data_IF_301286942911
#
_entry.id   IF_301286942911
#
_cell.length_a   1.000
_cell.length_b   1.000
_cell.length_c   1.000
_cell.angle_alpha   90.00
_cell.angle_beta   90.00
_cell.angle_gamma   90.00
#
_symmetry.space_group_name_H-M   'P 1'
#
loop_
_entity.id
_entity.type
_entity.pdbx_description
1 polymer ?
#
# COMPACT_ATOMS: atom_id res chain seq x y z
N UNK A 1 80.71 -4.25 33.80
CA UNK A 1 79.41 -5.05 33.48
C UNK A 1 78.60 -4.70 33.03
N UNK A 2 78.15 -4.91 31.70
CA UNK A 2 77.10 -4.83 30.64
C UNK A 2 75.80 -5.21 31.64
N UNK A 3 74.96 -4.12 32.22
CA UNK A 3 73.45 -4.66 32.74
C UNK A 3 72.60 -4.84 31.32
N UNK A 4 72.73 -6.37 30.92
CA UNK A 4 71.35 -6.69 30.06
C UNK A 4 69.99 -6.38 30.81
N UNK A 5 69.36 -6.20 29.40
CA UNK A 5 67.56 -5.83 29.73
C UNK A 5 67.11 -7.46 30.31
N UNK A 6 66.27 -7.08 31.18
CA UNK A 6 65.11 -7.80 31.80
C UNK A 6 64.38 -8.65 30.75
N UNK A 7 63.65 -10.01 31.02
CA UNK A 7 62.73 -10.50 30.02
C UNK A 7 61.38 -9.41 30.10
N UNK A 8 61.07 -8.91 31.56
CA UNK A 8 59.84 -8.21 31.45
C UNK A 8 60.13 -7.17 30.64
N UNK A 9 61.36 -6.50 30.65
CA UNK A 9 61.79 -4.77 29.96
C UNK A 9 61.60 -5.39 28.66
N UNK A 10 62.07 -6.28 27.92
CA UNK A 10 62.07 -6.65 26.22
C UNK A 10 60.19 -6.78 26.27
N UNK A 11 59.49 -7.46 26.82
CA UNK A 11 58.17 -8.05 26.01
C UNK A 11 57.67 -6.63 26.50
N UNK A 12 57.81 -5.66 27.58
CA UNK A 12 56.82 -4.69 27.47
C UNK A 12 57.21 -3.66 26.57
N UNK A 13 58.67 -3.38 26.16
CA UNK A 13 58.93 -2.61 25.32
C UNK A 13 58.38 -3.06 23.81
N UNK A 14 58.75 -4.06 23.87
CA UNK A 14 57.84 -4.59 22.37
C UNK A 14 56.38 -4.54 22.03
N UNK A 15 55.59 -4.31 23.37
CA UNK A 15 53.96 -4.56 23.48
C UNK A 15 53.90 -3.09 23.45
N UNK A 16 54.39 -2.11 23.93
CA UNK A 16 54.34 -0.40 23.52
C UNK A 16 54.89 -0.06 22.25
N UNK A 17 55.67 -0.58 21.96
CA UNK A 17 56.10 -0.89 20.26
C UNK A 17 54.91 -0.75 19.11
N UNK A 18 54.27 -1.84 19.66
CA UNK A 18 53.52 -2.88 18.44
C UNK A 18 51.86 -1.64 18.95
N UNK A 19 52.06 -1.48 20.09
CA UNK A 19 50.73 -0.30 20.04
C UNK A 19 50.27 0.99 19.66
N UNK A 20 52.06 1.38 19.11
CA UNK A 20 52.63 2.62 18.58
C UNK A 20 52.37 2.47 17.18
N UNK A 21 53.44 0.98 16.78
CA UNK A 21 52.71 1.10 15.58
C UNK A 21 51.91 0.61 14.94
N UNK A 22 50.77 -0.02 15.49
CA UNK A 22 49.78 -0.35 14.91
C UNK A 22 49.22 1.03 14.96
N UNK A 23 48.60 1.84 15.43
CA UNK A 23 48.18 3.13 15.76
C UNK A 23 48.59 3.64 14.80
N UNK A 24 50.03 3.87 14.25
CA UNK A 24 50.38 4.47 13.82
C UNK A 24 50.09 4.56 11.71
N UNK A 25 50.09 3.47 11.72
CA UNK A 25 49.64 2.09 10.84
C UNK A 25 47.86 2.37 10.08
N UNK A 26 47.45 2.57 11.19
CA UNK A 26 45.92 2.34 11.03
C UNK A 26 45.56 4.22 11.06
N UNK A 27 46.07 4.94 11.51
CA UNK A 27 46.22 6.52 11.21
C UNK A 27 46.82 6.72 9.73
N UNK A 28 47.64 6.38 9.09
CA UNK A 28 48.12 5.97 7.76
C UNK A 28 47.35 5.62 7.09
N UNK A 29 46.57 4.41 7.18
CA UNK A 29 44.97 4.14 6.53
C UNK A 29 43.97 4.57 6.42
N UNK A 30 43.88 5.79 7.44
CA UNK A 30 42.68 6.61 7.62
C UNK A 30 43.01 7.46 6.79
N UNK A 31 44.23 8.17 6.25
CA UNK A 31 44.68 9.06 6.15
C UNK A 31 44.65 8.98 4.28
N UNK A 32 44.67 7.86 4.05
CA UNK A 32 45.01 7.08 2.89
C UNK A 32 43.17 7.03 2.08
N UNK A 33 42.50 6.25 3.27
CA UNK A 33 41.27 6.46 2.87
C UNK A 33 40.22 7.93 2.86
N UNK A 34 40.62 8.86 3.59
CA UNK A 34 40.13 10.33 3.12
C UNK A 34 40.99 10.90 2.10
N UNK A 35 42.07 10.67 1.76
CA UNK A 35 42.51 11.09 -0.08
C UNK A 35 42.03 10.37 -1.15
N UNK A 36 41.32 8.86 -1.32
CA UNK A 36 40.34 8.40 -1.84
C UNK A 36 39.48 8.82 -1.99
N UNK A 37 38.52 9.50 -0.73
CA UNK A 37 37.10 9.82 -0.61
C UNK A 37 37.67 11.18 -1.53
N UNK A 38 38.50 11.77 -1.21
CA UNK A 38 38.22 13.60 -1.54
C UNK A 38 38.59 13.52 -3.09
N UNK A 39 39.43 12.18 -3.79
CA UNK A 39 39.44 12.07 -5.55
C UNK A 39 38.09 11.53 -5.94
N UNK A 40 37.78 10.61 -5.62
CA UNK A 40 36.68 10.15 -5.86
C UNK A 40 34.97 11.36 -6.14
N UNK A 41 35.12 12.42 -5.38
CA UNK A 41 34.67 13.67 -5.37
C UNK A 41 34.66 14.74 -6.33
N UNK A 42 35.99 14.26 -6.58
CA UNK A 42 36.34 15.61 -7.35
C UNK A 42 36.36 14.99 -9.19
N UNK A 43 36.39 13.63 -9.23
CA UNK A 43 35.60 12.76 -9.86
C UNK A 43 34.39 12.61 -10.32
N UNK A 44 33.95 12.99 -9.80
CA UNK A 44 31.77 12.63 -9.47
C UNK A 44 31.81 14.32 -9.56
N UNK A 45 31.85 15.40 -9.10
CA UNK A 45 32.01 16.51 -9.28
C UNK A 45 32.35 16.92 -11.30
N UNK A 46 33.58 16.56 -11.57
CA UNK A 46 33.91 16.47 -12.73
C UNK A 46 32.54 16.03 -13.99
N UNK A 47 32.32 14.63 -13.76
CA UNK A 47 31.31 13.70 -14.00
C UNK A 47 29.76 14.99 -13.83
N UNK A 48 29.81 15.32 -13.32
CA UNK A 48 28.53 16.40 -13.32
C UNK A 48 28.34 17.55 -13.82
N UNK A 49 29.64 18.33 -13.82
CA UNK A 49 29.72 19.28 -14.68
C UNK A 49 29.74 18.91 -16.22
N UNK A 50 30.30 17.99 -16.72
CA UNK A 50 30.39 17.40 -18.09
C UNK A 50 28.80 16.79 -18.29
N UNK A 51 28.38 16.75 -17.34
CA UNK A 51 26.35 16.33 -17.74
C UNK A 51 26.00 17.74 -17.90
N UNK A 52 26.19 18.66 -17.13
CA UNK A 52 24.96 19.92 -17.45
C UNK A 52 25.92 20.91 -18.55
N UNK A 53 26.93 20.57 -18.70
CA UNK A 53 27.57 20.80 -20.11
C UNK A 53 26.80 20.64 -21.18
N UNK A 54 26.46 19.23 -21.26
CA UNK A 54 25.86 18.21 -22.28
C UNK A 54 24.25 18.92 -22.31
N UNK A 55 23.95 18.97 -21.02
CA UNK A 55 22.27 19.56 -21.00
C UNK A 55 22.21 21.06 -21.60
N UNK A 56 22.87 21.64 -21.04
CA UNK A 56 22.72 23.10 -21.56
C UNK A 56 23.60 23.89 -22.72
N UNK A 57 23.79 22.92 -23.49
CA UNK A 57 24.60 22.55 -24.90
C UNK A 57 23.51 21.89 -25.73
N UNK A 58 21.91 21.53 -25.24
CA UNK A 58 21.20 20.80 -25.80
C UNK A 58 19.91 22.27 -26.51
N UNK A 59 19.15 21.88 -27.61
CA UNK A 59 18.20 22.57 -27.64
C UNK A 59 17.09 22.57 -26.72
N UNK A 60 16.76 23.40 -26.24
CA UNK A 60 15.80 23.22 -25.37
C UNK A 60 14.63 22.77 -25.19
N UNK A 61 14.03 22.48 -26.51
CA UNK A 61 13.50 20.87 -26.93
C UNK A 61 13.83 19.90 -26.43
N UNK A 62 14.93 19.44 -26.87
CA UNK A 62 15.89 18.38 -26.56
C UNK A 62 16.08 18.14 -24.62
N UNK A 63 16.04 19.09 -24.10
CA UNK A 63 16.25 18.88 -22.92
C UNK A 63 15.17 18.46 -22.12
N UNK A 64 15.17 17.16 -21.69
CA UNK A 64 14.15 16.35 -21.19
C UNK A 64 14.51 14.64 -20.98
N UNK A 65 13.95 13.84 -20.25
CA UNK A 65 14.27 12.80 -20.55
C UNK A 65 13.92 11.73 -21.45
N UNK A 66 14.32 10.96 -21.87
CA UNK A 66 14.20 10.27 -23.00
C UNK A 66 12.52 9.00 -22.36
N UNK A 67 11.39 9.10 -22.76
CA UNK A 67 10.27 8.78 -22.40
C UNK A 67 9.80 8.89 -20.87
N UNK A 68 10.40 10.47 -20.68
CA UNK A 68 9.88 11.40 -19.91
C UNK A 68 8.67 12.37 -20.01
N UNK A 69 8.63 13.31 -19.18
CA UNK A 69 7.88 14.91 -19.37
C UNK A 69 8.25 15.66 -18.18
N UNK A 70 9.40 16.73 -19.17
CA UNK A 70 9.56 17.05 -20.49
C UNK A 70 10.32 15.63 -21.52
N UNK A 71 10.14 15.46 -22.23
CA UNK A 71 10.01 14.53 -23.18
C UNK A 71 11.39 14.89 -23.78
N UNK A 72 12.75 13.99 -23.77
CA UNK A 72 14.21 14.85 -24.58
C UNK A 72 15.00 13.54 -24.68
N UNK A 73 16.36 13.95 -24.85
CA UNK A 73 17.74 13.10 -25.63
C UNK A 73 18.37 12.57 -24.12
N UNK A 74 18.03 13.00 -23.05
CA UNK A 74 18.64 12.49 -21.87
C UNK A 74 18.13 11.60 -21.21
N UNK A 75 19.27 10.43 -21.03
CA UNK A 75 19.11 9.38 -20.10
C UNK A 75 18.50 8.97 -18.80
N UNK A 76 17.68 8.87 -18.08
CA UNK A 76 17.29 9.10 -16.48
C UNK A 76 18.67 8.56 -16.11
N UNK A 77 18.79 7.01 -15.53
CA UNK A 77 20.05 6.44 -15.54
C UNK A 77 21.48 5.71 -16.18
N UNK A 78 22.06 6.23 -15.23
CA UNK A 78 23.51 6.04 -16.52
C UNK A 78 24.74 5.45 -15.54
N UNK A 79 25.97 5.12 -15.97
CA UNK A 79 26.71 4.32 -15.48
C UNK A 79 28.11 4.97 -16.19
N UNK A 80 29.12 5.60 -15.49
CA UNK A 80 29.87 6.19 -16.00
C UNK A 80 31.24 6.24 -15.41
N UNK A 81 32.03 5.83 -16.13
CA UNK A 81 33.66 5.55 -15.39
C UNK A 81 34.68 6.79 -15.69
N UNK A 82 35.32 7.09 -14.76
CA UNK A 82 36.20 8.42 -14.30
C UNK A 82 37.26 8.14 -13.31
N UNK A 83 38.54 8.51 -13.94
CA UNK A 83 39.33 8.36 -12.89
C UNK A 83 39.88 6.94 -11.89
N UNK A 84 39.22 5.71 -12.81
CA UNK A 84 39.25 4.65 -12.30
C UNK A 84 38.26 4.32 -11.11
N UNK A 85 36.89 5.28 -11.02
CA UNK A 85 35.86 5.12 -10.37
C UNK A 85 34.59 4.71 -11.20
N UNK A 86 33.36 3.80 -10.97
CA UNK A 86 32.42 4.17 -11.75
C UNK A 86 31.15 4.52 -10.73
N UNK A 87 30.54 5.70 -11.30
CA UNK A 87 29.80 6.42 -11.10
C UNK A 87 28.29 6.51 -11.35
N UNK A 88 27.06 5.86 -10.36
CA UNK A 88 25.92 5.60 -11.30
C UNK A 88 25.41 7.41 -10.91
N UNK A 89 25.17 7.90 -12.11
CA UNK A 89 23.86 8.98 -12.38
C UNK A 89 22.51 8.92 -12.50
N UNK A 90 21.80 9.25 -11.64
CA UNK A 90 20.40 9.21 -12.03
C UNK A 90 20.18 10.83 -11.70
N UNK A 91 19.42 11.41 -13.05
CA UNK A 91 18.81 12.40 -13.78
C UNK A 91 17.69 12.33 -13.64
N UNK A 92 17.10 13.39 -13.20
CA UNK A 92 15.75 14.42 -13.12
C UNK A 92 15.77 15.57 -13.48
N UNK A 93 14.63 15.31 -14.72
CA UNK A 93 14.33 16.84 -15.27
C UNK A 93 12.93 16.83 -14.86
N UNK A 94 12.38 18.13 -14.69
CA UNK A 94 10.97 18.44 -14.72
C UNK A 94 10.72 19.88 -15.64
N UNK A 95 9.60 20.31 -16.15
CA UNK A 95 9.05 21.58 -16.22
C UNK A 95 9.17 21.81 -14.87
N UNK A 96 9.09 23.26 -14.48
CA UNK A 96 8.95 23.76 -13.22
C UNK A 96 7.84 25.25 -13.77
N UNK A 97 6.57 25.36 -13.13
CA UNK A 97 5.72 26.73 -12.87
C UNK A 97 5.60 27.69 -11.71
N UNK A 98 6.56 28.62 -12.35
CA UNK A 98 7.26 29.78 -11.61
C UNK A 98 5.90 30.38 -11.04
N UNK A 99 5.69 31.12 -9.53
CA UNK A 99 4.40 31.66 -9.03
C UNK A 99 4.92 33.20 -9.84
N UNK A 100 5.90 33.51 -10.39
CA UNK A 100 5.82 34.85 -10.91
C UNK A 100 4.46 35.70 -11.75
N UNK A 101 4.28 34.79 -12.94
CA UNK A 101 3.18 35.50 -13.52
C UNK A 101 2.33 34.32 -13.24
N UNK A 102 1.85 33.36 -12.61
CA UNK A 102 0.86 32.53 -12.49
C UNK A 102 1.21 31.34 -12.27
N UNK A 103 0.17 30.64 -11.88
CA UNK A 103 0.26 29.07 -12.32
C UNK A 103 -0.86 28.15 -12.70
N UNK A 104 -0.49 26.96 -13.18
CA UNK A 104 -1.95 26.26 -13.87
C UNK A 104 -2.63 26.07 -13.16
N UNK A 105 -4.16 26.61 -13.34
CA UNK A 105 -5.01 26.51 -12.66
C UNK A 105 -4.58 27.55 -11.30
N UNK A 106 -4.05 27.64 -11.12
CA UNK A 106 -3.79 29.03 -10.15
C UNK A 106 -4.54 30.65 -10.59
N UNK A 107 -4.44 31.53 -9.54
CA UNK A 107 -5.31 32.91 -10.01
C UNK A 107 -3.92 34.45 -9.85
N UNK A 108 -3.86 34.36 -11.30
CA UNK A 108 -4.02 34.01 -12.47
C UNK A 108 -3.87 32.81 -13.00
N UNK A 109 -4.64 32.64 -13.43
CA UNK A 109 -4.13 31.14 -14.38
C UNK A 109 -3.06 30.87 -15.38
N UNK A 110 -1.98 30.84 -15.44
CA UNK A 110 -1.00 30.64 -16.63
C UNK A 110 -1.20 29.45 -17.62
N UNK A 111 -1.34 30.30 -19.02
CA UNK A 111 -1.18 29.19 -19.66
C UNK A 111 -0.12 28.84 -20.46
N UNK A 112 1.04 29.10 -19.82
CA UNK A 112 2.92 28.82 -20.44
C UNK A 112 3.24 28.22 -19.09
N UNK A 113 2.73 27.04 -18.27
CA UNK A 113 3.21 27.04 -17.04
C UNK A 113 4.95 26.21 -17.29
N UNK A 114 5.00 25.89 -18.00
CA UNK A 114 6.72 25.84 -18.01
C UNK A 114 7.58 26.66 -18.23
N UNK A 115 7.90 27.40 -17.13
CA UNK A 115 8.89 28.64 -17.40
C UNK A 115 10.12 28.26 -17.66
N UNK A 116 10.75 26.94 -16.79
CA UNK A 116 11.78 26.04 -16.91
C UNK A 116 12.09 25.23 -16.45
N UNK A 117 13.29 24.79 -17.04
CA UNK A 117 13.31 22.99 -16.72
C UNK A 117 14.16 22.74 -15.83
N UNK A 118 14.19 22.13 -14.53
CA UNK A 118 14.90 22.02 -13.30
C UNK A 118 15.16 20.62 -13.60
N UNK A 119 16.73 20.50 -13.60
CA UNK A 119 17.66 19.51 -13.71
C UNK A 119 18.23 18.92 -12.27
N UNK A 120 17.72 17.67 -12.37
CA UNK A 120 18.70 17.07 -10.79
C UNK A 120 19.85 15.93 -10.84
N UNK A 121 20.81 16.19 -10.73
CA UNK A 121 21.77 15.39 -10.62
C UNK A 121 22.04 14.08 -9.86
N UNK A 122 21.77 12.91 -9.09
CA UNK A 122 22.21 12.34 -8.23
C UNK A 122 23.33 11.58 -8.40
N UNK A 123 24.51 11.67 -8.00
CA UNK A 123 25.47 10.69 -7.87
C UNK A 123 25.54 9.90 -6.97
N UNK A 124 26.17 8.62 -7.07
CA UNK A 124 26.61 7.44 -6.42
C UNK A 124 27.71 6.67 -6.57
N UNK A 125 28.55 5.83 -5.34
CA UNK A 125 29.52 4.91 -5.67
C UNK A 125 29.73 4.25 -5.67
N UNK A 126 29.05 3.05 -6.11
CA UNK A 126 29.29 1.98 -5.04
C UNK A 126 30.44 1.07 -5.20
N UNK A 127 31.04 1.06 -5.97
CA UNK A 127 32.69 0.87 -5.58
C UNK A 127 33.35 1.70 -4.90
N UNK A 128 33.41 2.85 -4.43
CA UNK A 128 34.32 3.80 -3.54
C UNK A 128 34.32 3.69 -2.29
N UNK A 129 34.75 3.09 -1.23
CA UNK A 129 35.71 2.97 -0.52
C UNK A 129 34.99 3.88 0.62
N UNK A 130 34.82 4.95 0.29
CA UNK A 130 33.76 5.81 1.22
C UNK A 130 33.46 7.08 0.43
N UNK A 131 32.34 7.13 0.29
CA UNK A 131 31.34 8.32 -0.76
C UNK A 131 29.71 8.90 -0.25
N UNK A 132 29.95 10.09 -0.05
CA UNK A 132 28.20 10.17 0.35
C UNK A 132 27.69 10.81 -1.27
N UNK A 133 26.53 10.35 -1.67
CA UNK A 133 26.35 11.07 -2.31
C UNK A 133 26.02 12.18 -2.90
N UNK A 134 26.23 12.81 -4.15
CA UNK A 134 26.15 14.03 -4.40
C UNK A 134 24.91 14.18 -5.44
N UNK A 135 24.31 15.97 -5.02
CA UNK A 135 23.22 16.09 -5.20
C UNK A 135 23.70 17.25 -5.68
N UNK A 136 23.61 17.20 -7.69
CA UNK A 136 24.03 18.70 -8.31
C UNK A 136 22.43 19.05 -8.95
N UNK A 137 22.18 20.55 -8.80
CA UNK A 137 21.00 21.22 -9.47
C UNK A 137 21.59 22.18 -10.06
N UNK A 138 20.47 22.28 -11.34
CA UNK A 138 20.40 23.54 -12.21
C UNK A 138 18.90 23.97 -13.23
N UNK A 139 19.16 25.41 -13.82
CA UNK A 139 17.96 25.47 -14.11
C UNK A 139 18.43 25.33 -15.72
N UNK A 140 17.51 24.99 -16.55
CA UNK A 140 17.75 25.53 -18.40
C UNK A 140 16.55 26.54 -18.79
N UNK A 141 16.27 27.60 -19.02
CA UNK A 141 15.33 28.39 -19.30
C UNK A 141 15.37 28.55 -21.06
N UNK A 142 14.25 28.62 -21.40
CA UNK A 142 13.99 28.70 -22.77
C UNK A 142 14.99 30.17 -23.11
N UNK A 143 14.88 30.29 -24.71
CA UNK A 143 15.69 31.21 -25.56
C UNK A 143 14.70 32.06 -25.92
N UNK A 144 13.59 31.76 -26.43
CA UNK A 144 12.70 32.74 -27.07
C UNK A 144 11.66 33.25 -25.64
N UNK A 145 10.60 33.47 -26.12
CA UNK A 145 9.34 34.56 -24.70
C UNK A 145 8.39 32.76 -25.10
N UNK A 146 8.09 32.92 -23.90
CA UNK A 146 6.67 31.95 -23.21
C UNK A 146 5.85 32.09 -24.28
N UNK A 147 5.64 30.95 -24.80
CA UNK A 147 4.15 30.61 -25.53
C UNK A 147 3.03 29.67 -24.95
N UNK A 148 1.77 30.08 -25.00
CA UNK A 148 0.62 29.34 -24.40
C UNK A 148 1.04 27.73 -24.98
N UNK A 149 1.09 27.18 -23.66
CA UNK A 149 1.38 25.46 -23.68
C UNK A 149 -0.07 24.92 -24.67
N UNK A 150 0.16 23.32 -25.62
CA UNK A 150 -0.94 23.10 -25.90
C UNK A 150 -0.86 21.75 -25.14
N UNK A 151 -0.47 21.74 -23.87
CA UNK A 151 -0.74 20.52 -23.24
C UNK A 151 -1.58 21.01 -21.43
N UNK A 152 -1.20 19.85 -20.84
CA UNK A 152 -2.36 20.02 -19.11
C UNK A 152 -1.33 20.10 -18.06
N UNK A 153 -1.83 19.87 -17.19
CA UNK A 153 -1.01 19.18 -15.91
C UNK A 153 -1.77 17.74 -15.35
N UNK A 154 -1.07 17.39 -14.67
CA UNK A 154 -1.70 16.06 -14.03
C UNK A 154 -0.95 16.00 -12.85
N UNK A 155 -2.02 15.96 -11.81
CA UNK A 155 -1.79 16.28 -10.35
C UNK A 155 -1.75 14.76 -9.50
N UNK A 156 -1.16 14.29 -9.16
CA UNK A 156 -1.36 12.87 -8.74
C UNK A 156 -1.15 13.17 -7.13
N UNK A 157 -2.40 12.85 -6.28
CA UNK A 157 -1.87 12.58 -4.44
C UNK A 157 -2.46 11.34 -4.23
N UNK A 158 -1.42 11.06 -3.06
CA UNK A 158 -1.29 9.61 -2.75
C UNK A 158 -1.42 10.53 -1.37
N UNK A 159 -3.03 9.08 -0.55
CA UNK A 159 -3.21 9.44 0.55
C UNK A 159 -3.69 8.09 1.42
N UNK A 160 -3.57 8.23 2.72
CA UNK A 160 -3.44 7.07 3.76
C UNK A 160 -5.18 7.14 3.64
N UNK A 161 -5.74 6.23 4.52
CA UNK A 161 -6.98 6.17 5.57
C UNK A 161 -7.88 7.07 5.74
N UNK A 162 -6.83 8.22 6.64
CA UNK A 162 -6.95 8.99 7.41
C UNK A 162 -7.19 10.28 6.30
N UNK A 163 -6.53 10.47 5.19
CA UNK A 163 -6.94 11.52 4.54
C UNK A 163 -5.34 12.29 4.31
N UNK A 164 -4.35 11.76 5.09
CA UNK A 164 -3.14 12.11 5.35
C UNK A 164 -2.05 12.10 4.04
N UNK A 165 -1.33 13.08 3.31
CA UNK A 165 -0.32 12.70 2.41
C UNK A 165 0.31 11.93 2.69
N UNK A 166 1.06 10.55 2.00
CA UNK A 166 1.41 9.88 2.45
C UNK A 166 3.31 10.07 1.57
N UNK A 167 3.89 10.18 1.95
CA UNK A 167 5.49 10.71 1.71
C UNK A 167 5.97 10.01 1.88
N UNK A 168 6.86 10.06 0.08
CA UNK A 168 7.56 9.17 -0.46
C UNK A 168 7.49 7.88 -1.10
N UNK A 169 6.25 7.84 -1.41
CA UNK A 169 4.92 6.55 -2.23
C UNK A 169 5.82 6.49 -3.83
N UNK A 170 5.75 5.90 -4.28
CA UNK A 170 6.20 5.46 -5.59
C UNK A 170 5.21 5.59 -6.13
N UNK A 171 4.95 6.25 -7.39
CA UNK A 171 4.26 6.52 -8.03
C UNK A 171 4.53 6.32 -9.72
N UNK A 172 4.02 5.01 -10.30
CA UNK A 172 4.42 5.12 -11.92
C UNK A 172 3.71 5.29 -12.56
N UNK A 173 3.79 6.17 -13.31
CA UNK A 173 3.05 6.77 -14.29
C UNK A 173 3.16 6.76 -16.49
N UNK A 174 2.14 5.75 -16.77
CA UNK A 174 2.24 5.32 -18.02
C UNK A 174 1.35 5.70 -18.73
N UNK A 175 1.81 6.07 -20.18
CA UNK A 175 1.09 7.27 -21.32
C UNK A 175 1.64 6.11 -22.49
N UNK A 176 0.62 4.89 -23.06
CA UNK A 176 0.61 4.00 -24.47
C UNK A 176 0.65 4.77 -25.90
N UNK A 177 0.21 6.09 -25.72
CA UNK A 177 -0.20 6.87 -26.78
C UNK A 177 0.45 7.80 -27.37
N UNK A 178 1.80 7.90 -26.76
CA UNK A 178 3.14 8.48 -27.11
C UNK A 178 4.60 7.50 -27.56
N UNK A 179 5.47 7.90 -28.36
CA UNK A 179 6.75 7.19 -28.88
C UNK A 179 7.40 7.53 -28.86
N UNK A 180 8.52 7.08 -28.44
CA UNK A 180 8.39 5.86 -27.65
C UNK A 180 6.97 5.84 -26.23
N UNK A 181 6.49 5.66 -25.81
CA UNK A 181 5.34 5.15 -24.40
C UNK A 181 6.63 6.20 -23.12
N UNK A 182 5.26 7.19 -22.72
CA UNK A 182 5.98 8.35 -21.63
C UNK A 182 5.65 7.44 -20.28
N UNK A 183 6.87 6.92 -19.59
CA UNK A 183 7.24 6.27 -18.22
C UNK A 183 7.79 6.97 -17.44
N UNK A 184 6.89 7.63 -16.39
CA UNK A 184 7.62 8.48 -15.01
C UNK A 184 7.22 7.86 -13.60
N UNK A 185 8.92 7.49 -13.11
CA UNK A 185 9.07 6.99 -12.09
C UNK A 185 9.01 8.09 -11.35
N UNK A 186 8.41 8.74 -10.48
CA UNK A 186 8.36 9.28 -9.38
C UNK A 186 7.95 9.08 -7.78
N UNK A 187 8.43 10.05 -6.42
CA UNK A 187 8.21 10.09 -5.31
C UNK A 187 7.24 10.84 -4.77
N UNK A 188 6.05 10.64 -4.11
CA UNK A 188 5.71 11.72 -3.43
C UNK A 188 6.44 12.68 -2.66
N UNK A 189 6.00 14.14 -2.81
CA UNK A 189 6.71 14.63 -0.94
C UNK A 189 5.74 14.75 -0.07
N UNK A 190 6.07 15.18 0.67
CA UNK A 190 5.82 15.08 2.48
C UNK A 190 4.36 15.51 2.66
N UNK A 191 3.80 16.11 1.07
CA UNK A 191 2.18 16.65 1.33
C UNK A 191 1.52 15.32 0.34
N UNK A 192 2.22 14.13 0.03
CA UNK A 192 1.66 12.97 -0.47
C UNK A 192 1.37 13.50 -2.51
N UNK A 193 2.24 14.53 -2.61
CA UNK A 193 1.87 14.71 -4.06
C UNK A 193 2.90 14.82 -4.89
N UNK A 194 2.42 14.15 -6.49
CA UNK A 194 3.22 14.01 -7.36
C UNK A 194 2.89 14.80 -8.44
N UNK A 195 3.68 16.06 -9.27
CA UNK A 195 2.92 17.43 -9.70
C UNK A 195 3.93 17.47 -11.33
N UNK A 196 3.29 16.72 -12.36
CA UNK A 196 3.49 17.00 -13.76
C UNK A 196 2.96 18.05 -14.17
N UNK A 197 3.79 18.89 -14.91
CA UNK A 197 3.20 20.14 -15.32
C UNK A 197 3.62 19.91 -16.59
N UNK A 198 2.50 20.51 -17.89
CA UNK A 198 3.12 20.08 -19.24
C UNK A 198 2.93 18.94 -19.81
N UNK A 199 2.45 18.19 -19.24
CA UNK A 199 1.89 16.77 -19.91
C UNK A 199 1.13 16.59 -21.00
N UNK A 200 1.56 15.67 -21.79
CA UNK A 200 0.44 15.70 -23.12
C UNK A 200 -1.04 15.63 -22.80
N UNK A 201 -1.84 16.00 -23.90
CA UNK A 201 -3.34 15.83 -23.67
C UNK A 201 -3.73 14.51 -24.39
N UNK A 202 -4.54 13.74 -23.74
CA UNK A 202 -5.14 12.32 -24.00
C UNK A 202 -6.09 11.87 -22.99
N UNK A 203 -7.31 10.90 -23.60
CA UNK A 203 -8.43 10.83 -23.09
C UNK A 203 -8.32 9.34 -22.50
N UNK A 204 -7.91 9.41 -21.34
CA UNK A 204 -8.06 8.20 -20.18
C UNK A 204 -6.36 7.28 -20.97
N UNK A 205 -5.31 8.25 -21.44
CA UNK A 205 -4.19 8.34 -21.40
C UNK A 205 -3.00 7.67 -20.53
N UNK A 206 -3.53 8.17 -19.25
CA UNK A 206 -2.74 7.82 -18.02
C UNK A 206 -2.80 6.74 -17.32
N UNK A 207 -2.07 5.79 -17.13
CA UNK A 207 -2.68 5.06 -16.22
C UNK A 207 -1.13 5.28 -14.73
N UNK A 208 -1.65 5.26 -13.57
CA UNK A 208 -1.48 5.24 -12.97
C UNK A 208 -1.54 4.54 -11.65
N UNK A 209 0.13 3.87 -11.37
CA UNK A 209 -0.06 3.01 -10.01
C UNK A 209 0.85 3.79 -8.82
N UNK A 210 0.13 3.09 -7.75
CA UNK A 210 1.11 3.92 -6.52
C UNK A 210 1.62 2.91 -5.31
N UNK A 211 2.47 2.89 -4.90
CA UNK A 211 2.95 1.87 -3.66
C UNK A 211 3.89 2.56 -2.99
N UNK A 212 3.83 1.88 -2.08
CA UNK A 212 5.26 1.95 -0.69
C UNK A 212 5.31 0.81 -0.03
N UNK A 213 6.92 0.40 0.12
CA UNK A 213 7.05 -0.38 1.08
C UNK A 213 6.29 -0.52 2.11
N UNK A 214 5.57 -1.24 2.81
CA UNK A 214 4.95 -2.02 3.21
C UNK A 214 3.94 -1.49 3.78
N UNK A 215 3.34 -0.64 2.64
CA UNK A 215 1.56 -0.36 2.01
C UNK A 215 1.27 -1.04 1.10
N UNK A 216 -0.04 -0.75 1.47
CA UNK A 216 -1.09 -1.47 -0.11
C UNK A 216 -0.51 -0.95 -1.05
N UNK A 217 -0.91 -1.49 -2.76
CA UNK A 217 -1.05 -0.70 -3.88
C UNK A 217 -2.67 -0.41 -4.12
N UNK A 218 -2.61 0.92 -5.40
CA UNK A 218 -3.55 1.40 -5.43
C UNK A 218 -3.24 1.73 -7.34
N UNK A 219 -4.60 1.72 -8.12
CA UNK A 219 -4.42 2.25 -9.51
C UNK A 219 -5.24 2.72 -10.10
N UNK A 220 -5.39 3.04 -11.52
CA UNK A 220 -6.34 3.70 -12.41
C UNK A 220 -6.46 2.58 -13.20
N UNK A 221 -7.56 2.52 -13.91
CA UNK A 221 -8.04 1.66 -14.77
C UNK A 221 -8.16 1.82 -15.95
N UNK A 222 -8.33 1.29 -17.02
CA UNK A 222 -8.76 1.67 -18.48
C UNK A 222 -10.25 1.34 -18.50
N UNK A 223 -11.22 2.53 -19.02
CA UNK A 223 -12.49 1.91 -19.47
C UNK A 223 -12.44 1.01 -19.92
N UNK A 224 -12.89 -0.03 -19.87
CA UNK A 224 -13.62 -1.14 -20.86
C UNK A 224 -12.47 -2.65 -20.58
N UNK A 225 -11.04 -2.09 -19.15
CA UNK A 225 -10.66 -3.01 -19.23
C UNK A 225 -11.06 -4.14 -18.04
N UNK A 226 -10.28 -4.45 -17.10
CA UNK A 226 -10.07 -5.13 -15.87
C UNK A 226 -10.99 -4.55 -14.82
N UNK A 227 -11.39 -3.26 -14.84
CA UNK A 227 -12.40 -3.09 -14.03
C UNK A 227 -13.59 -2.27 -14.94
N UNK A 228 -14.06 -3.32 -16.09
CA UNK A 228 -15.27 -2.73 -16.76
C UNK A 228 -15.23 -2.18 -17.50
N UNK A 229 -16.22 -1.54 -17.58
CA UNK A 229 -16.79 -0.24 -18.65
C UNK A 229 -16.60 0.96 -17.85
N UNK A 230 -16.52 0.90 -16.85
CA UNK A 230 -16.71 1.97 -15.89
C UNK A 230 -16.35 1.92 -14.45
N UNK A 231 -14.50 2.05 -14.33
CA UNK A 231 -14.10 2.31 -13.39
C UNK A 231 -14.01 3.02 -12.49
N UNK A 232 -14.21 2.53 -10.92
CA UNK A 232 -14.17 3.85 -9.69
C UNK A 232 -13.10 4.61 -10.13
N UNK A 233 -12.06 4.26 -10.25
CA UNK A 233 -11.00 5.45 -10.31
C UNK A 233 -9.92 4.54 -11.78
N UNK A 234 -10.73 5.55 -13.16
CA UNK A 234 -10.46 6.09 -14.21
C UNK A 234 -8.68 6.35 -14.55
N UNK A 235 -8.09 5.88 -15.61
CA UNK A 235 -6.90 6.39 -16.18
C UNK A 235 -7.26 7.40 -16.54
N UNK A 236 -5.93 8.82 -16.09
CA UNK A 236 -6.79 10.17 -16.42
C UNK A 236 -6.73 10.57 -17.87
N UNK A 237 -7.60 12.03 -17.38
CA UNK A 237 -7.45 12.32 -19.19
C UNK A 237 -6.87 13.49 -18.74
N UNK A 238 -5.84 14.06 -19.38
CA UNK A 238 -5.00 14.92 -19.63
C UNK A 238 -6.16 15.91 -20.60
N UNK A 239 -6.45 17.05 -20.47
CA UNK A 239 -6.88 18.14 -20.84
C UNK A 239 -5.99 19.53 -21.35
N UNK A 240 -6.08 20.12 -22.41
CA UNK A 240 -5.30 21.30 -22.72
C UNK A 240 -5.87 22.34 -21.56
N UNK A 241 -4.74 22.67 -21.12
CA UNK A 241 -4.59 24.01 -20.12
C UNK A 241 -5.52 24.08 -18.73
N UNK A 242 -5.66 22.80 -18.28
CA UNK A 242 -6.51 22.57 -17.55
C UNK A 242 -5.54 21.40 -16.49
N UNK A 243 -5.98 21.38 -14.83
CA UNK A 243 -5.23 20.91 -14.42
C UNK A 243 -5.90 19.82 -14.15
N UNK A 244 -5.53 18.04 -14.19
CA UNK A 244 -5.92 17.21 -14.41
C UNK A 244 -5.66 16.15 -12.78
N UNK A 245 -6.55 16.33 -11.65
CA UNK A 245 -6.90 15.34 -10.60
C UNK A 245 -7.06 14.18 -10.67
N UNK A 246 -5.37 13.40 -10.82
CA UNK A 246 -5.64 12.11 -10.22
C UNK A 246 -5.35 11.47 -8.42
N UNK A 247 -5.97 10.66 -8.07
CA UNK A 247 -5.75 10.06 -6.75
C UNK A 247 -5.70 8.66 -6.18
N UNK A 248 -5.12 8.36 -5.49
CA UNK A 248 -4.49 7.41 -5.17
C UNK A 248 -4.59 6.83 -3.64
N UNK A 249 -5.36 5.78 -3.21
CA UNK A 249 -5.39 5.53 -1.56
C UNK A 249 -4.69 4.17 -1.58
N UNK A 250 -3.42 4.79 -0.70
CA UNK A 250 -2.61 3.72 0.39
C UNK A 250 -2.49 3.53 1.48
N UNK A 251 -2.05 2.70 2.34
CA UNK A 251 -1.97 2.33 3.68
C UNK A 251 -1.08 0.90 3.55
N UNK A 252 -1.27 1.20 5.51
CA UNK A 252 -0.20 -0.03 5.73
C UNK A 252 -0.66 -1.35 5.82
N UNK A 253 -0.37 -2.03 5.36
CA UNK A 253 -0.99 -3.50 5.16
C UNK A 253 -1.16 -4.14 6.29
N UNK A 254 -2.27 -4.98 6.12
CA UNK A 254 -3.04 -6.01 7.53
C UNK A 254 -2.24 -7.08 7.52
N UNK A 255 -2.74 -8.00 8.71
CA UNK A 255 -3.00 -9.12 8.25
C UNK A 255 -3.75 -9.84 9.14
N UNK A 256 -4.60 -11.27 8.55
CA UNK A 256 -5.79 -11.81 9.49
C UNK A 256 -4.81 -13.14 9.80
N UNK A 257 -4.88 -13.60 11.71
CA UNK A 257 -5.08 -14.46 11.92
C UNK A 257 -6.22 -15.06 12.29
N UNK A 258 -6.10 -16.71 11.67
CA UNK A 258 -7.51 -17.44 11.41
C UNK A 258 -7.05 -18.40 12.56
N UNK A 259 -8.30 -18.79 13.34
CA UNK A 259 -8.56 -20.02 14.37
C UNK A 259 -9.66 -20.64 13.80
N UNK A 260 -10.33 -22.16 13.75
CA UNK A 260 -11.01 -22.61 13.44
C UNK A 260 -10.81 -23.40 14.59
N UNK A 261 -12.27 -23.74 15.32
CA UNK A 261 -12.24 -24.14 16.87
C UNK A 261 -13.44 -24.96 16.44
N UNK A 262 -13.72 -26.22 17.61
CA UNK A 262 -15.53 -26.81 18.00
C UNK A 262 -15.63 -25.45 18.81
N UNK A 263 -16.63 -25.95 19.53
CA UNK A 263 -17.86 -25.50 20.59
C UNK A 263 -17.48 -25.40 21.99
N UNK A 264 -15.93 -26.08 22.13
CA UNK A 264 -15.51 -25.95 23.31
C UNK A 264 -14.09 -25.19 23.32
N UNK A 265 -13.94 -24.43 21.71
CA UNK A 265 -12.68 -23.36 21.51
C UNK A 265 -11.32 -24.49 21.25
N UNK A 266 -11.56 -25.98 21.35
CA UNK A 266 -10.20 -26.58 20.59
C UNK A 266 -10.39 -26.80 19.52
N UNK A 267 -8.72 -26.60 18.90
CA UNK A 267 -8.72 -26.33 17.58
C UNK A 267 -9.00 -27.70 16.61
N UNK A 268 -9.76 -27.31 15.31
CA UNK A 268 -10.52 -27.82 14.04
C UNK A 268 -8.94 -27.61 13.35
N UNK A 269 -8.78 -29.02 12.77
CA UNK A 269 -8.07 -28.64 11.41
C UNK A 269 -8.84 -29.13 10.26
N UNK A 270 -8.25 -28.10 9.22
CA UNK A 270 -8.54 -28.76 7.38
C UNK A 270 -9.79 -27.85 7.61
N UNK A 271 -10.00 -27.04 8.12
CA UNK A 271 -11.68 -26.35 8.25
C UNK A 271 -11.60 -24.96 6.80
N UNK A 272 -11.79 -24.98 5.55
CA UNK A 272 -12.22 -24.60 4.53
C UNK A 272 -13.21 -23.19 4.72
N UNK A 273 -12.75 -22.27 3.98
CA UNK A 273 -13.49 -21.01 4.91
C UNK A 273 -13.49 -19.89 3.28
N UNK A 274 -13.66 -18.62 3.25
CA UNK A 274 -13.76 -18.02 2.45
C UNK A 274 -13.69 -16.56 2.96
N UNK A 275 -13.05 -15.23 2.17
CA UNK A 275 -13.16 -14.71 2.62
C UNK A 275 -13.35 -13.53 1.32
N UNK A 276 -14.55 -12.53 1.43
CA UNK A 276 -14.62 -11.38 0.33
C UNK A 276 -14.33 -10.11 0.78
N UNK A 277 -14.22 -8.84 0.17
CA UNK A 277 -14.17 -7.65 0.38
C UNK A 277 -15.21 -6.89 -0.01
N UNK A 278 -15.17 -5.86 0.17
CA UNK A 278 -16.49 -4.87 0.00
C UNK A 278 -16.04 -3.40 -1.02
N UNK A 279 -14.82 -3.31 -1.10
CA UNK A 279 -14.17 -2.51 -2.12
C UNK A 279 -14.74 -2.93 -3.71
N UNK A 280 -15.50 -2.14 -4.40
CA UNK A 280 -15.27 -2.20 -6.04
C UNK A 280 -14.09 -1.43 -6.32
N UNK A 281 -13.77 -2.21 -7.68
CA UNK A 281 -12.69 -1.62 -8.64
C UNK A 281 -13.76 -0.59 -9.93
N UNK A 282 -14.68 -1.29 -9.86
CA UNK A 282 -15.83 -0.90 -11.32
C UNK A 282 -17.50 -0.99 -11.46
N UNK A 283 -17.91 -0.56 -11.81
CA UNK A 283 -19.04 -0.34 -11.05
C UNK A 283 -20.31 -1.54 -12.39
N UNK A 284 -21.21 -2.28 -12.22
CA UNK A 284 -21.92 -2.14 -11.02
C UNK A 284 -21.65 -2.80 -9.22
N UNK A 285 -20.39 -3.96 -9.68
CA UNK A 285 -19.88 -4.49 -8.53
C UNK A 285 -19.12 -5.35 -8.82
N UNK A 286 -17.55 -4.82 -9.05
CA UNK A 286 -16.32 -5.45 -9.93
C UNK A 286 -15.72 -5.47 -8.47
N UNK A 287 -15.52 -6.31 -7.76
CA UNK A 287 -14.64 -6.36 -6.36
C UNK A 287 -13.28 -6.33 -6.77
N UNK A 288 -12.62 -5.31 -6.03
CA UNK A 288 -11.02 -5.12 -5.93
C UNK A 288 -10.46 -6.54 -5.15
N UNK A 289 -11.33 -6.98 -4.33
CA UNK A 289 -10.95 -8.15 -3.43
C UNK A 289 -12.05 -9.47 -3.86
N UNK A 290 -12.55 -9.71 -4.56
CA UNK A 290 -13.07 -11.41 -4.91
C UNK A 290 -13.39 -12.43 -4.31
N UNK A 291 -14.03 -12.95 -3.93
CA UNK A 291 -13.84 -14.33 -2.69
C UNK A 291 -12.76 -15.37 -3.08
N UNK A 292 -12.50 -15.53 -1.80
CA UNK A 292 -11.08 -16.25 -1.94
C UNK A 292 -11.04 -17.51 -0.63
N UNK A 293 -10.93 -18.08 -1.32
CA UNK A 293 -11.29 -19.74 -0.40
C UNK A 293 -9.49 -19.85 0.08
N UNK A 294 -9.69 -20.62 1.77
CA UNK A 294 -8.25 -20.63 2.47
C UNK A 294 -8.86 -22.06 3.06
N UNK A 295 -7.70 -23.16 3.57
CA UNK A 295 -7.98 -24.01 4.40
C UNK A 295 -7.15 -23.96 5.68
N UNK A 296 -7.92 -24.08 7.27
CA UNK A 296 -6.59 -23.87 7.81
C UNK A 296 -5.52 -25.31 8.05
N UNK A 297 -4.63 -24.92 8.87
CA UNK A 297 -3.48 -26.07 8.96
C UNK A 297 -4.03 -26.62 9.95
N UNK A 298 -3.17 -28.27 10.41
CA UNK A 298 -3.44 -29.73 11.20
C UNK A 298 -3.43 -28.83 13.18
N UNK A 299 -3.54 -27.56 13.14
CA UNK A 299 -3.27 -26.77 14.38
C UNK A 299 -5.01 -25.88 14.37
N UNK A 300 -5.29 -25.78 13.31
CA UNK A 300 -6.85 -25.06 12.82
C UNK A 300 -6.40 -23.41 12.67
N UNK A 301 -4.80 -23.44 12.09
CA UNK A 301 -4.46 -21.96 12.00
C UNK A 301 -4.56 -21.55 10.46
N UNK A 302 -4.59 -20.14 10.61
CA UNK A 302 -4.09 -19.28 9.18
C UNK A 302 -3.76 -18.49 9.25
N UNK A 303 -2.91 -17.44 8.11
CA UNK A 303 -2.46 -16.33 8.47
C UNK A 303 -1.79 -15.13 6.90
N UNK A 304 -3.17 -14.70 6.28
CA UNK A 304 -3.51 -13.99 5.56
C UNK A 304 -2.41 -12.92 6.06
N UNK A 305 -1.08 -12.69 4.91
CA UNK A 305 -0.35 -11.53 4.87
C UNK A 305 -0.73 -10.71 3.90
N UNK A 306 -0.25 -9.55 4.16
CA UNK A 306 -0.01 -8.03 3.11
C UNK A 306 -1.48 -7.66 2.32
N UNK A 307 -2.78 -7.51 3.57
CA UNK A 307 -3.57 -7.71 3.59
C UNK A 307 -4.23 -6.08 2.86
N UNK A 308 -5.15 -5.33 2.46
CA UNK A 308 -5.70 -3.99 2.37
C UNK A 308 -6.93 -3.99 3.46
N UNK A 309 -7.21 -2.86 3.98
CA UNK A 309 -8.19 -2.75 4.62
C UNK A 309 -9.20 -2.32 3.65
N UNK A 310 -10.25 -2.95 4.75
CA UNK A 310 -11.57 -3.01 3.90
C UNK A 310 -12.15 -3.73 5.57
N UNK A 311 -13.43 -3.73 4.74
CA UNK A 311 -14.93 -4.41 5.40
C UNK A 311 -14.88 -5.92 4.73
N UNK A 312 -14.50 -7.19 4.86
CA UNK A 312 -14.49 -8.29 4.60
C UNK A 312 -15.40 -9.11 5.27
N UNK A 313 -16.59 -9.56 4.53
CA UNK A 313 -16.91 -10.87 4.93
C UNK A 313 -16.44 -12.52 4.89
N UNK A 314 -16.79 -13.39 6.13
CA UNK A 314 -16.72 -14.27 5.98
C UNK A 314 -17.66 -15.64 5.74
N UNK A 315 -17.19 -16.66 5.42
CA UNK A 315 -18.37 -17.61 5.54
C UNK A 315 -17.30 -18.86 5.29
N UNK A 316 -18.10 -19.82 5.69
CA UNK A 316 -17.32 -21.36 6.01
C UNK A 316 -17.79 -22.12 4.93
N UNK A 317 -17.08 -22.63 4.06
CA UNK A 317 -16.72 -23.57 2.76
C UNK A 317 -16.66 -24.82 2.75
N UNK A 318 -16.46 -25.51 4.06
CA UNK A 318 -16.21 -26.80 4.77
C UNK A 318 -17.55 -27.62 4.35
N UNK A 319 -17.84 -28.53 3.85
CA UNK A 319 -18.90 -29.81 3.46
C UNK A 319 -18.88 -30.20 4.72
N UNK A 320 -17.76 -30.76 5.76
CA UNK A 320 -18.30 -31.37 7.25
C UNK A 320 -18.82 -30.92 8.28
N UNK A 321 -18.95 -29.39 7.86
CA UNK A 321 -19.21 -28.50 9.57
C UNK A 321 -20.10 -27.88 9.16
N UNK A 322 -21.06 -27.11 10.00
CA UNK A 322 -21.88 -25.95 10.21
C UNK A 322 -21.21 -24.89 10.81
N UNK A 323 -21.39 -23.62 10.11
CA UNK A 323 -20.74 -22.60 10.93
C UNK A 323 -21.84 -21.83 12.37
N UNK A 324 -21.14 -22.45 13.37
CA UNK A 324 -21.75 -22.36 14.68
C UNK A 324 -21.61 -20.88 15.29
N UNK A 325 -20.48 -20.09 14.36
CA UNK A 325 -20.10 -18.50 15.12
C UNK A 325 -19.33 -18.01 14.50
N UNK A 326 -18.98 -16.98 14.44
CA UNK A 326 -17.47 -15.77 13.92
C UNK A 326 -16.95 -14.75 14.74
N UNK A 327 -16.11 -15.20 15.14
CA UNK A 327 -15.25 -13.80 16.01
C UNK A 327 -13.92 -13.06 15.52
N UNK A 328 -13.94 -11.92 15.21
CA UNK A 328 -15.04 -10.63 15.09
C UNK A 328 -16.39 -11.24 14.26
N UNK A 329 -17.82 -10.68 14.16
CA UNK A 329 -18.86 -10.96 13.59
C UNK A 329 -18.73 -11.20 12.14
N UNK A 330 -19.40 -11.94 11.25
CA UNK A 330 -19.11 -12.09 10.04
C UNK A 330 -18.97 -11.03 9.01
N UNK A 331 -19.04 -9.72 8.72
CA UNK A 331 -18.98 -8.66 8.65
C UNK A 331 -17.34 -8.13 9.24
N UNK A 332 -16.81 -7.79 9.03
CA UNK A 332 -16.06 -7.03 9.96
C UNK A 332 -14.82 -6.39 9.37
N UNK A 333 -14.45 -5.14 10.07
CA UNK A 333 -13.80 -4.34 9.23
C UNK A 333 -12.25 -4.37 9.91
N UNK A 334 -11.20 -4.71 8.97
CA UNK A 334 -9.91 -4.48 8.82
C UNK A 334 -9.53 -3.29 8.78
N UNK A 335 -8.90 -2.75 9.45
CA UNK A 335 -8.53 -1.26 10.12
C UNK A 335 -6.75 -1.73 8.90
N UNK A 336 -6.13 -0.32 8.64
CA UNK A 336 -4.66 -0.34 8.24
C UNK A 336 -3.68 -0.81 9.24
N UNK A 337 -2.69 -1.45 9.18
CA UNK A 337 -1.49 -1.72 10.15
C UNK A 337 -2.25 -2.77 11.48
N UNK A 338 -3.15 -3.24 11.19
CA UNK A 338 -3.59 -4.04 12.03
C UNK A 338 -4.02 -5.85 11.80
N UNK A 339 -3.53 -6.21 12.74
CA UNK A 339 -3.29 -8.04 12.83
C UNK A 339 -4.72 -8.37 13.65
N UNK A 340 -4.93 -8.73 12.62
CA UNK A 340 -6.92 -9.02 12.97
C UNK A 340 -6.99 -10.72 13.51
N UNK A 341 -7.03 -11.35 14.78
CA UNK A 341 -7.81 -12.27 15.12
C UNK A 341 -9.33 -12.50 14.16
N UNK A 342 -8.92 -13.58 13.58
CA UNK A 342 -10.47 -14.19 13.19
C UNK A 342 -10.73 -15.45 13.57
N UNK A 343 -11.95 -15.36 14.67
CA UNK A 343 -11.90 -17.17 14.71
C UNK A 343 -13.14 -17.64 14.16
N UNK A 344 -13.12 -18.73 13.62
CA UNK A 344 -14.14 -19.47 13.08
C UNK A 344 -14.70 -21.03 14.15
N UNK A 345 -16.01 -20.90 14.44
CA UNK A 345 -16.54 -21.77 15.75
C UNK A 345 -17.04 -22.87 14.58
N UNK A 346 -16.95 -23.72 14.71
CA UNK A 346 -17.33 -25.07 13.23
C UNK A 346 -18.15 -26.31 14.65
N UNK A 347 -19.15 -26.76 14.04
CA UNK A 347 -19.90 -27.92 14.30
C UNK A 347 -19.90 -29.16 13.04
N UNK A 348 -19.80 -30.19 13.57
CA UNK A 348 -20.09 -31.30 12.65
C UNK A 348 -21.53 -31.36 12.29
N UNK A 349 -21.42 -31.45 11.09
CA UNK A 349 -22.53 -30.75 9.68
C UNK A 349 -23.64 -31.75 10.32
N UNK A 350 -24.71 -31.35 10.62
CA UNK A 350 -25.94 -32.04 10.71
C UNK A 350 -27.04 -30.76 9.93
N UNK A 351 -28.08 -31.86 9.24
CA UNK A 351 -28.96 -31.25 8.06
C UNK A 351 -30.07 -30.45 8.89
N UNK A 352 -30.15 -28.93 8.55
CA UNK A 352 -31.23 -27.81 9.10
C UNK A 352 -30.22 -27.21 10.20
N UNK A 353 -29.39 -26.54 10.23
CA UNK A 353 -29.27 -25.80 10.80
C UNK A 353 -29.56 -24.13 10.84
N UNK A 354 -29.20 -23.67 11.78
CA UNK A 354 -29.60 -22.18 12.15
C UNK A 354 -29.05 -21.02 12.89
N UNK A 355 -27.82 -20.33 12.40
CA UNK A 355 -27.07 -19.43 13.06
C UNK A 355 -28.14 -18.25 13.23
N UNK A 356 -28.11 -17.60 14.35
CA UNK A 356 -28.91 -16.57 14.52
C UNK A 356 -28.00 -15.83 14.95
N UNK A 357 -27.92 -14.10 13.89
CA UNK A 357 -26.68 -12.91 14.17
C UNK A 357 -27.67 -11.90 14.69
N UNK A 358 -27.64 -11.72 16.08
CA UNK A 358 -28.14 -10.16 16.66
C UNK A 358 -27.35 -9.04 17.05
N UNK A 359 -28.35 -7.83 15.78
CA UNK A 359 -26.75 -6.67 15.87
C UNK A 359 -27.63 -5.26 16.08
N UNK A 360 -27.17 -4.58 16.67
CA UNK A 360 -27.63 -3.10 16.47
C UNK A 360 -27.60 -2.72 14.96
N UNK A 361 -28.38 -1.02 14.64
CA UNK A 361 -28.11 -0.28 13.45
C UNK A 361 -26.86 -0.14 12.86
N UNK A 362 -25.64 -0.26 13.93
CA UNK A 362 -24.02 -0.29 13.58
C UNK A 362 -23.82 -1.28 12.83
N UNK A 363 -24.05 -2.37 12.95
CA UNK A 363 -23.72 -4.09 12.67
C UNK A 363 -23.06 -4.30 13.77
N UNK A 364 -23.04 -3.80 15.29
CA UNK A 364 -22.74 -4.24 16.59
C UNK A 364 -22.90 -5.48 16.67
N UNK A 365 -22.64 -6.25 17.27
CA UNK A 365 -23.27 -7.72 17.51
C UNK A 365 -23.77 -7.17 19.01
N UNK A 366 -24.67 -8.02 19.70
CA UNK A 366 -25.78 -7.33 20.90
C UNK A 366 -25.50 -8.84 21.35
N UNK A 367 -25.13 -8.76 22.72
CA UNK A 367 -24.72 -9.96 23.82
C UNK A 367 -25.88 -10.07 24.79
N UNK A 368 -26.00 -10.54 25.42
CA UNK A 368 -27.17 -11.60 26.36
C UNK A 368 -28.50 -11.21 25.68
N UNK A 369 -28.65 -11.35 24.51
CA UNK A 369 -30.16 -10.91 23.55
C UNK A 369 -30.51 -12.12 24.06
N UNK A 370 -32.12 -12.49 24.25
CA UNK A 370 -32.41 -13.71 24.68
C UNK A 370 -33.05 -14.01 23.43
N UNK A 371 -33.12 -15.38 22.34
CA UNK A 371 -33.13 -15.90 21.62
C UNK A 371 -34.15 -16.73 21.99
N UNK A 372 -35.15 -16.79 21.34
CA UNK A 372 -36.60 -18.09 21.44
C UNK A 372 -37.24 -17.95 20.28
N UNK A 373 -36.77 -19.74 19.70
CA UNK A 373 -37.13 -20.58 18.66
C UNK A 373 -38.35 -21.27 18.76
N UNK A 374 -39.79 -21.01 18.31
CA UNK A 374 -40.46 -21.86 18.42
C UNK A 374 -41.32 -22.22 17.24
N UNK A 375 -41.78 -23.49 17.04
CA UNK A 375 -42.54 -24.30 16.23
C UNK A 375 -43.48 -25.65 17.13
N UNK A 376 -44.68 -25.46 17.21
CA UNK A 376 -45.79 -26.55 17.35
C UNK A 376 -44.87 -26.84 18.81
N UNK A 377 -44.72 -27.67 18.50
CA UNK A 377 -44.09 -28.45 20.51
C UNK A 377 -42.53 -27.72 20.65
N UNK A 378 -42.01 -27.59 19.75
CA UNK A 378 -40.28 -27.46 19.93
C UNK A 378 -40.28 -25.86 20.28
N UNK A 379 -40.22 -25.16 21.84
CA UNK A 379 -39.47 -24.13 22.18
C UNK A 379 -38.47 -24.13 23.25
N UNK A 380 -37.34 -23.11 22.36
CA UNK A 380 -36.27 -23.38 23.14
C UNK A 380 -35.63 -21.99 23.21
N UNK A 381 -35.03 -21.35 23.80
CA UNK A 381 -34.30 -20.05 24.64
C UNK A 381 -33.16 -20.09 24.63
N UNK A 382 -32.56 -19.45 23.39
CA UNK A 382 -31.18 -19.11 23.84
C UNK A 382 -30.44 -17.92 23.91
N UNK A 383 -29.20 -17.63 24.90
CA UNK A 383 -28.94 -16.47 25.17
C UNK A 383 -27.63 -16.08 24.27
N UNK A 384 -28.00 -14.73 23.24
CA UNK A 384 -26.61 -14.82 22.76
C UNK A 384 -25.14 -14.50 23.41
N UNK A 385 -23.89 -15.22 23.54
CA UNK A 385 -22.42 -14.93 23.59
C UNK A 385 -22.38 -15.75 24.70
N UNK A 386 -23.62 -16.58 25.00
CA UNK A 386 -23.07 -17.35 26.49
C UNK A 386 -22.47 -19.13 26.47
N UNK A 387 -22.21 -19.09 25.40
CA UNK A 387 -21.42 -20.50 25.10
C UNK A 387 -19.83 -20.40 25.27
N UNK A 388 -18.99 -21.31 25.50
CA UNK A 388 -17.92 -21.40 26.36
C UNK A 388 -16.82 -20.31 25.43
N UNK A 389 -16.78 -20.86 23.80
CA UNK A 389 -16.14 -20.38 22.65
C UNK A 389 -16.95 -18.32 22.47
N UNK A 390 -16.56 -17.59 22.43
CA UNK A 390 -17.28 -16.32 22.73
C UNK A 390 -17.88 -16.19 21.06
N UNK A 391 -18.88 -16.20 20.87
CA UNK A 391 -19.50 -15.57 19.80
C UNK A 391 -20.60 -14.18 19.64
N UNK A 392 -19.62 -13.41 19.61
CA UNK A 392 -20.41 -12.20 20.12
C UNK A 392 -21.88 -12.32 19.37
N UNK A 393 -22.79 -11.20 19.69
CA UNK A 393 -24.37 -11.85 19.28
C UNK A 393 -24.82 -12.85 18.51
N UNK A 394 -24.08 -13.88 18.70
CA UNK A 394 -24.81 -15.34 17.73
C UNK A 394 -24.92 -16.32 19.22
N UNK A 395 -26.52 -17.05 18.17
CA UNK A 395 -26.93 -18.27 19.12
C UNK A 395 -26.71 -19.48 17.76
N UNK A 396 -26.96 -20.55 17.83
CA UNK A 396 -26.76 -21.90 17.02
C UNK A 396 -27.66 -22.69 17.43
N UNK A 397 -28.22 -23.48 16.22
CA UNK A 397 -29.10 -24.46 16.40
C UNK A 397 -28.68 -25.24 15.48
N UNK A 398 -29.08 -26.99 15.74
CA UNK A 398 -29.05 -27.60 14.48
C UNK A 398 -30.01 -28.88 14.70
N UNK A 399 -29.97 -29.60 13.67
CA UNK A 399 -31.21 -30.90 13.68
C UNK A 399 -32.50 -30.32 13.67
N UNK A 400 -32.68 -28.98 13.25
CA UNK A 400 -34.22 -28.83 13.17
C UNK A 400 -35.22 -29.57 12.32
N UNK A 401 -36.49 -29.59 12.19
CA UNK A 401 -37.48 -30.17 11.84
C UNK A 401 -37.82 -29.08 10.49
N UNK A 402 -37.84 -29.46 9.34
CA UNK A 402 -38.24 -28.77 8.07
C UNK A 402 -39.59 -27.87 8.15
N UNK A 403 -39.61 -26.30 7.87
CA UNK A 403 -40.79 -25.44 8.02
C UNK A 403 -40.40 -24.52 8.94
N UNK A 404 -41.52 -23.47 9.02
CA UNK A 404 -41.30 -22.39 9.20
C UNK A 404 -42.16 -22.10 10.87
N UNK A 405 -40.43 -21.61 11.47
CA UNK A 405 -40.25 -21.08 12.87
C UNK A 405 -40.23 -19.90 13.10
N UNK A 406 -41.25 -19.69 14.42
CA UNK A 406 -41.72 -18.04 15.07
C UNK A 406 -39.85 -17.78 15.98
N UNK A 407 -39.56 -16.62 15.26
CA UNK A 407 -38.05 -16.28 16.00
C UNK A 407 -38.51 -15.01 17.20
N UNK A 408 -38.14 -14.80 18.13
CA UNK A 408 -38.46 -13.91 18.98
C UNK A 408 -36.97 -13.37 19.73
N UNK A 409 -36.49 -12.38 19.71
CA UNK A 409 -35.35 -11.72 19.71
C UNK A 409 -36.00 -10.31 21.24
N UNK A 410 -35.38 -10.22 21.93
CA UNK A 410 -35.49 -9.71 23.39
C UNK A 410 -34.48 -9.13 24.09
N UNK A 411 -33.97 -7.92 24.05
CA UNK A 411 -32.73 -7.22 24.96
C UNK A 411 -33.74 -6.38 25.58
N UNK A 412 -33.21 -5.84 27.12
CA UNK A 412 -33.51 -4.72 28.13
C UNK A 412 -33.11 -3.62 26.77
N UNK A 413 -33.97 -2.35 26.52
CA UNK A 413 -33.25 -1.04 26.29
C UNK A 413 -33.43 -1.36 24.52
N UNK A 414 -33.79 -2.29 24.24
CA UNK A 414 -34.45 -1.92 22.36
C UNK A 414 -35.57 -2.76 22.29
N UNK A 415 -36.28 -2.53 20.97
CA UNK A 415 -37.57 -3.13 20.92
C UNK A 415 -37.48 -4.53 20.21
N UNK A 416 -38.63 -5.30 20.54
CA UNK A 416 -38.45 -6.57 20.58
C UNK A 416 -38.85 -7.44 19.20
N UNK A 417 -37.82 -8.32 18.07
CA UNK A 417 -38.47 -7.83 17.53
C UNK A 417 -38.91 -9.83 17.07
N UNK A 418 -39.99 -9.89 16.50
CA UNK A 418 -40.37 -11.12 16.11
C UNK A 418 -40.78 -11.46 14.72
N UNK A 419 -40.19 -12.48 14.04
CA UNK A 419 -39.96 -12.81 12.93
C UNK A 419 -40.53 -14.21 12.71
N UNK A 420 -40.71 -14.48 11.10
CA UNK A 420 -41.13 -15.99 10.79
C UNK A 420 -39.62 -16.36 9.79
N UNK A 421 -39.18 -17.78 10.00
CA UNK A 421 -37.63 -18.51 9.78
C UNK A 421 -38.01 -19.61 9.27
N UNK A 422 -37.83 -19.77 8.11
CA UNK A 422 -38.14 -21.12 6.93
C UNK A 422 -36.38 -21.61 7.39
N UNK A 423 -37.39 -22.93 7.70
CA UNK A 423 -35.69 -23.57 7.75
C UNK A 423 -36.19 -24.87 6.72
N UNK A 424 -35.59 -24.39 5.17
CA UNK A 424 -35.48 -24.92 4.44
C UNK A 424 -34.55 -25.65 3.80
N UNK A 425 -33.39 -24.93 3.96
CA UNK A 425 -32.26 -24.87 3.18
C UNK A 425 -30.75 -26.11 5.01
N UNK A 426 -30.06 -26.69 4.55
CA UNK A 426 -29.33 -27.49 5.51
C UNK A 426 -28.65 -26.71 6.11
N UNK A 427 -28.43 -25.76 6.06
CA UNK A 427 -27.94 -24.23 6.79
C UNK A 427 -28.41 -23.30 6.57
N UNK A 428 -28.73 -21.94 7.41
CA UNK A 428 -29.25 -20.81 7.10
C UNK A 428 -28.34 -19.66 8.31
N UNK A 429 -27.85 -18.76 7.89
CA UNK A 429 -28.16 -17.54 8.81
C UNK A 429 -28.63 -16.63 8.74
N UNK A 430 -29.64 -16.02 9.74
CA UNK A 430 -30.90 -14.79 9.93
C UNK A 430 -29.91 -13.66 11.44
N UNK A 431 -29.80 -13.02 9.94
CA UNK A 431 -29.23 -11.59 10.55
C UNK A 431 -30.68 -10.51 11.65
N UNK A 432 -30.59 -10.47 13.15
CA UNK A 432 -31.90 -9.78 13.53
C UNK A 432 -30.98 -8.54 13.86
N UNK A 433 -31.82 -7.61 12.96
CA UNK A 433 -31.03 -6.15 13.26
C UNK A 433 -32.44 -5.10 15.11
N UNK A 434 -31.68 -5.53 16.38
CA UNK A 434 -32.43 -4.85 16.61
C UNK A 434 -32.37 -2.76 17.36
N UNK A 435 -33.48 -1.89 17.34
CA UNK A 435 -33.63 -0.90 17.96
C UNK A 435 -33.33 -0.54 19.13
N UNK A 436 -33.03 0.70 19.31
CA UNK A 436 -33.10 1.05 20.91
C UNK A 436 -34.15 1.52 21.18
#
# INVERSE_FOLDING_TARGET
MNKGFTLIETLVGSIIFLIIALSAYNAFGVLMNIVAASRAKLAATSVANEKFEIIRNLPYSDVGIIAGIPAGKIQRNQTIARDNYSFDVLTTIRNFDDPFDGTIGGNPSDSSPADYKLVDLDITCSNCKIFTPLNFTTLVGPHALETASNNGALFIRVFDNDGLGVAGAEVHIMNTETNPDTIIDETTDNSGWVKIVDAPTGVNAYSIIGTKSGFTTDQTYLPGGAAGTDPVNSDATVVLQEVTQAVLSIDRVSSIAVSSVNSLCEPLSDVEFSLTGTKIIGLPQILKYPTQNFTTDENGNYTISNFEWDTYSTLLTSASYDLAGVNPFPNFVLAPNENKNLRIIAVPHVNRSLLVSVQDTANTPIDDASVRLEKNDFDETQTTNSEECQTPGQVFWNGLESGNYTLTVTKTGFETSVTSVDISSNWKNENIILEP
#
